data_IF_435236629766
#
_entry.id   IF_435236629766
#
_cell.length_a   1.000
_cell.length_b   1.000
_cell.length_c   1.000
_cell.angle_alpha   90.00
_cell.angle_beta   90.00
_cell.angle_gamma   90.00
#
_symmetry.space_group_name_H-M   'P 1'
#
loop_
_entity.id
_entity.type
_entity.pdbx_description
1 polymer ?
#
# COMPACT_ATOMS: atom_id res chain seq x y z
N UNK A 1 44.81 6.89 4.58
CA UNK A 1 43.23 6.81 6.05
C UNK A 1 42.02 6.98 5.19
N UNK A 2 42.14 8.16 4.14
CA UNK A 2 41.00 8.31 3.76
C UNK A 2 40.28 7.72 2.53
N UNK A 3 41.83 7.23 2.11
CA UNK A 3 41.53 6.08 0.89
C UNK A 3 41.07 4.80 0.87
N UNK A 4 41.24 3.98 2.44
CA UNK A 4 41.46 3.05 2.45
C UNK A 4 39.73 2.64 3.28
N UNK A 5 38.86 4.32 3.67
CA UNK A 5 38.02 4.49 3.84
C UNK A 5 37.10 4.28 2.95
N UNK A 6 36.83 5.40 1.39
CA UNK A 6 36.62 5.04 0.26
C UNK A 6 36.60 3.70 -0.05
N UNK A 7 37.81 3.01 -0.22
CA UNK A 7 37.78 1.74 -0.72
C UNK A 7 36.50 1.17 0.26
N UNK A 8 36.46 1.03 1.32
CA UNK A 8 35.88 0.03 2.30
C UNK A 8 34.08 0.71 1.77
N UNK A 9 34.14 1.37 1.32
CA UNK A 9 32.21 2.21 1.31
C UNK A 9 32.25 1.91 -0.07
N UNK A 10 33.11 1.91 -1.37
CA UNK A 10 32.80 1.34 -2.56
C UNK A 10 32.64 -0.24 -2.13
N UNK A 11 33.36 -0.98 -1.61
CA UNK A 11 33.40 -2.53 -1.56
C UNK A 11 31.85 -2.68 -0.90
N UNK A 12 31.45 -1.61 0.58
CA UNK A 12 30.33 -2.44 0.71
C UNK A 12 29.06 -2.18 0.06
N UNK A 13 29.37 -0.89 -1.09
CA UNK A 13 28.34 -0.18 -1.91
C UNK A 13 28.39 -1.52 -3.35
N UNK A 14 29.20 -1.91 -3.95
CA UNK A 14 29.15 -3.25 -4.57
C UNK A 14 29.17 -4.49 -3.68
N UNK A 15 28.80 -5.03 -2.72
CA UNK A 15 28.70 -6.09 -1.68
C UNK A 15 26.98 -6.06 -2.16
N UNK A 16 26.81 -4.54 -1.76
CA UNK A 16 24.75 -4.63 -1.89
C UNK A 16 24.32 -4.54 -3.30
N UNK A 17 25.14 -3.57 -4.40
CA UNK A 17 24.69 -3.72 -5.50
C UNK A 17 24.74 -5.18 -5.83
N UNK A 18 25.60 -6.13 -5.76
CA UNK A 18 25.46 -7.57 -6.19
C UNK A 18 24.65 -8.45 -5.43
N UNK A 19 24.28 -8.03 -4.69
CA UNK A 19 22.36 -8.68 -3.77
C UNK A 19 21.26 -8.12 -4.45
N UNK A 20 21.47 -7.44 -5.22
CA UNK A 20 20.16 -6.72 -6.07
C UNK A 20 20.18 -7.62 -7.24
N UNK A 21 21.26 -8.39 -7.50
CA UNK A 21 20.88 -9.52 -8.24
C UNK A 21 19.93 -11.01 -7.64
N UNK A 22 19.64 -10.42 -6.43
CA UNK A 22 18.40 -11.46 -5.82
C UNK A 22 17.00 -11.18 -6.43
N UNK A 23 17.23 -10.06 -6.45
CA UNK A 23 15.67 -9.40 -7.03
C UNK A 23 15.06 -10.05 -8.78
N UNK A 24 13.94 -10.60 -8.66
CA UNK A 24 13.49 -10.90 -9.36
C UNK A 24 13.11 -9.57 -10.27
N UNK A 25 14.08 -9.82 -11.29
CA UNK A 25 13.64 -8.59 -12.41
C UNK A 25 13.39 -8.79 -13.63
N UNK A 26 13.26 -9.91 -13.81
CA UNK A 26 13.10 -10.72 -14.99
C UNK A 26 12.04 -10.52 -15.93
N UNK A 27 10.82 -9.87 -15.41
CA UNK A 27 9.49 -9.13 -15.79
C UNK A 27 9.96 -7.92 -15.99
N UNK A 28 9.83 -7.44 -17.11
CA UNK A 28 10.21 -6.21 -17.31
C UNK A 28 8.90 -5.40 -17.59
N UNK A 29 8.14 -4.14 -17.36
CA UNK A 29 7.23 -4.41 -17.88
C UNK A 29 6.96 -3.31 -19.53
N UNK A 30 5.58 -3.71 -20.20
CA UNK A 30 5.35 -3.19 -21.38
C UNK A 30 5.16 -2.23 -21.28
N UNK A 31 5.58 -0.72 -21.33
CA UNK A 31 5.16 0.20 -21.65
C UNK A 31 4.39 0.42 -23.05
N UNK A 32 4.45 0.14 -23.89
CA UNK A 32 3.26 -0.07 -25.06
C UNK A 32 2.08 -0.76 -24.39
N UNK A 33 1.73 -1.59 -23.02
CA UNK A 33 0.54 -2.20 -22.29
C UNK A 33 -0.08 -1.29 -21.28
N UNK A 34 0.84 -0.19 -20.72
CA UNK A 34 0.67 0.91 -19.86
C UNK A 34 -0.37 2.08 -20.51
N UNK A 35 -1.46 2.49 -19.87
CA UNK A 35 -1.99 3.87 -20.50
C UNK A 35 -1.87 5.03 -19.90
N UNK A 36 -1.73 5.92 -19.46
CA UNK A 36 -1.56 7.10 -18.97
C UNK A 36 -2.54 8.16 -19.41
N UNK A 37 -3.60 9.01 -18.60
CA UNK A 37 -4.44 9.77 -19.06
C UNK A 37 -3.73 11.32 -19.55
N UNK A 38 -4.55 11.86 -20.40
CA UNK A 38 -3.80 13.32 -21.09
C UNK A 38 -4.27 14.63 -19.86
N UNK A 39 -3.07 14.83 -18.94
CA UNK A 39 -3.25 15.42 -17.93
C UNK A 39 -2.21 17.08 -18.59
N UNK A 40 -3.08 18.03 -17.80
CA UNK A 40 -2.16 19.31 -17.81
C UNK A 40 -1.12 19.42 -17.79
N UNK A 41 0.25 20.34 -18.47
CA UNK A 41 1.32 20.16 -18.27
C UNK A 41 1.99 19.80 -16.32
N UNK A 42 1.41 21.35 -15.97
CA UNK A 42 1.71 21.67 -14.51
C UNK A 42 1.29 20.34 -14.10
N UNK A 43 0.24 19.79 -14.14
CA UNK A 43 0.16 18.45 -13.42
C UNK A 43 1.53 17.05 -13.76
N UNK A 44 1.66 17.32 -15.37
CA UNK A 44 3.01 16.22 -15.41
C UNK A 44 4.40 17.27 -14.85
N UNK A 45 4.31 18.19 -14.34
CA UNK A 45 5.46 18.82 -14.03
C UNK A 45 5.84 18.89 -12.46
N UNK A 46 4.39 18.46 -11.78
CA UNK A 46 4.70 17.88 -10.65
C UNK A 46 4.91 16.54 -10.20
N UNK A 47 4.32 15.89 -11.01
CA UNK A 47 4.84 14.42 -11.12
C UNK A 47 6.23 14.29 -10.99
N UNK A 48 6.75 15.16 -11.78
CA UNK A 48 9.04 14.90 -12.00
C UNK A 48 9.25 15.01 -10.89
N UNK A 49 8.84 15.29 -9.49
CA UNK A 49 9.38 15.55 -8.30
C UNK A 49 9.12 14.50 -7.78
N UNK A 50 8.61 13.60 -8.06
CA UNK A 50 8.08 12.37 -6.93
C UNK A 50 8.45 11.33 -7.82
N UNK A 51 8.54 9.91 -7.10
CA UNK A 51 8.50 9.06 -7.51
C UNK A 51 7.36 7.81 -6.88
N UNK A 52 6.69 7.62 -8.09
CA UNK A 52 5.09 6.36 -7.31
C UNK A 52 5.22 5.14 -8.16
N UNK A 53 5.06 4.33 -6.97
CA UNK A 53 5.26 3.12 -7.42
C UNK A 53 3.77 2.53 -6.87
N UNK A 54 3.32 1.40 -7.64
CA UNK A 54 2.35 0.35 -7.64
C UNK A 54 2.98 -0.43 -6.85
N UNK A 55 2.21 -1.23 -5.64
CA UNK A 55 2.92 -2.45 -4.51
C UNK A 55 1.44 -3.18 -4.55
N UNK A 56 1.94 -4.22 -5.28
CA UNK A 56 0.42 -5.66 -5.26
C UNK A 56 1.43 -6.44 -4.25
N UNK A 57 0.56 -6.98 -3.37
CA UNK A 57 0.45 -8.28 -2.61
C UNK A 57 -0.38 -9.22 -2.82
N UNK A 58 -0.18 -10.65 -3.47
CA UNK A 58 -0.97 -11.47 -3.63
C UNK A 58 -0.74 -12.48 -3.13
N UNK A 59 -2.47 -13.13 -2.71
CA UNK A 59 -2.32 -14.22 -1.86
C UNK A 59 -2.30 -15.57 -2.83
N UNK A 60 -1.34 -15.65 -2.92
CA UNK A 60 -0.58 -16.80 -4.21
C UNK A 60 -0.36 -18.10 -2.75
N UNK A 61 -0.84 -18.87 -3.22
CA UNK A 61 -0.31 -20.53 -2.65
C UNK A 61 0.73 -20.99 -2.84
N UNK A 62 1.43 -20.54 -4.30
CA UNK A 62 2.52 -21.09 -4.78
C UNK A 62 3.56 -19.84 -4.51
N UNK A 63 4.51 -19.59 -3.69
CA UNK A 63 5.45 -18.58 -3.52
C UNK A 63 6.05 -18.60 -4.68
N UNK A 64 6.90 -17.15 -4.72
CA UNK A 64 7.18 -16.91 -6.23
C UNK A 64 6.65 -16.44 -7.32
N UNK A 65 5.23 -17.05 -7.66
CA UNK A 65 4.30 -17.21 -8.76
C UNK A 65 4.08 -15.53 -8.90
N UNK A 66 4.44 -14.75 -9.39
CA UNK A 66 3.16 -13.32 -9.57
C UNK A 66 2.44 -13.96 -11.12
N UNK A 67 2.27 -14.11 -11.83
CA UNK A 67 1.73 -14.24 -13.30
C UNK A 67 0.61 -14.44 -13.32
N UNK A 68 -0.08 -14.68 -12.09
CA UNK A 68 -1.86 -15.04 -12.05
C UNK A 68 -1.95 -14.98 -10.63
N UNK A 69 -3.62 -14.55 -10.57
CA UNK A 69 -4.17 -13.91 -9.25
C UNK A 69 -4.46 -12.94 -8.65
N UNK A 70 -5.62 -12.42 -7.80
CA UNK A 70 -6.13 -11.08 -7.83
C UNK A 70 -4.84 -10.62 -6.74
N UNK A 71 -5.21 -9.07 -6.90
CA UNK A 71 -4.41 -8.15 -5.77
C UNK A 71 -5.41 -8.44 -4.74
N UNK A 72 -4.88 -8.77 -3.53
CA UNK A 72 -5.90 -8.51 -2.48
C UNK A 72 -4.94 -7.18 -1.80
N UNK A 73 -3.95 -6.31 -2.12
CA UNK A 73 -3.47 -5.42 -1.16
C UNK A 73 -3.15 -4.99 -2.77
N UNK A 74 -3.33 -3.78 -2.85
CA UNK A 74 -3.11 -2.56 -3.46
C UNK A 74 -2.66 -1.45 -3.26
N UNK A 75 -1.91 -0.99 -3.13
CA UNK A 75 -0.97 0.09 -2.57
C UNK A 75 -0.21 1.07 -3.69
N UNK A 76 -0.26 2.67 -3.54
CA UNK A 76 0.72 3.34 -4.18
C UNK A 76 1.36 4.14 -2.81
N UNK A 77 2.45 3.33 -3.15
CA UNK A 77 3.63 4.80 -2.48
C UNK A 77 4.21 5.51 -3.47
N UNK A 78 3.91 6.93 -2.91
CA UNK A 78 4.23 8.16 -3.26
C UNK A 78 5.87 8.56 -2.47
N UNK A 79 6.63 8.97 -2.91
CA UNK A 79 7.69 9.45 -2.53
C UNK A 79 8.52 10.73 -3.02
N UNK A 80 8.00 11.91 -2.12
CA UNK A 80 8.74 13.51 -2.48
C UNK A 80 10.57 13.19 -2.71
N UNK A 81 10.82 13.58 -4.01
CA UNK A 81 11.91 13.00 -4.09
C UNK A 81 13.29 14.59 -3.43
N UNK A 82 12.86 15.47 -3.31
CA UNK A 82 13.31 16.72 -2.55
C UNK A 82 13.41 16.65 -0.68
N UNK A 83 12.10 16.39 -0.38
CA UNK A 83 11.85 16.08 0.92
C UNK A 83 12.37 14.68 1.75
N UNK A 84 11.84 13.95 0.77
CA UNK A 84 11.81 12.27 1.23
C UNK A 84 10.50 12.51 2.08
N UNK A 85 9.82 12.56 1.87
CA UNK A 85 8.16 12.53 2.44
C UNK A 85 7.66 11.80 1.72
N UNK A 86 7.10 10.07 2.34
CA UNK A 86 6.26 9.21 1.87
C UNK A 86 4.61 9.51 1.98
N UNK A 87 4.35 9.25 1.13
CA UNK A 87 2.71 8.80 1.20
C UNK A 87 2.13 7.45 0.86
N UNK A 88 1.42 6.81 1.65
CA UNK A 88 1.34 5.60 1.25
C UNK A 88 -0.28 5.40 1.24
N UNK A 89 -1.00 5.34 0.12
CA UNK A 89 -2.50 5.20 -0.01
C UNK A 89 -2.87 3.75 -0.47
N UNK A 90 -3.99 3.16 0.36
CA UNK A 90 -4.54 2.06 0.06
C UNK A 90 -5.73 2.20 -1.15
N UNK A 91 -5.36 1.14 -2.45
CA UNK A 91 -6.69 1.54 -3.28
C UNK A 91 -7.58 0.09 -2.45
N UNK A 92 -8.64 0.21 -2.20
CA UNK A 92 -9.41 -0.93 -1.96
C UNK A 92 -9.98 -1.65 -2.70
N UNK A 93 -9.48 -3.04 -2.83
CA UNK A 93 -9.38 -3.82 -3.61
C UNK A 93 -10.69 -4.06 -4.17
N UNK A 94 -12.13 -4.18 -3.72
CA UNK A 94 -13.05 -3.93 -4.13
C UNK A 94 -14.02 -2.87 -4.58
N UNK A 95 -13.17 -1.78 -4.99
CA UNK A 95 -13.41 -0.17 -5.30
C UNK A 95 -14.04 -0.66 -6.81
N UNK A 96 -14.84 -0.02 -7.07
CA UNK A 96 -15.60 -0.48 -8.49
C UNK A 96 -14.82 1.11 -9.63
N UNK A 97 -14.14 0.12 -10.39
CA UNK A 97 -13.25 1.14 -11.57
C UNK A 97 -13.20 0.37 -12.80
N UNK A 98 -13.38 0.97 -13.95
CA UNK A 98 -12.55 0.49 -15.39
C UNK A 98 -11.43 0.11 -14.97
N UNK A 99 -11.91 -1.45 -15.34
CA UNK A 99 -10.44 -2.56 -15.45
C UNK A 99 -10.24 -2.45 -16.78
N UNK A 100 -10.49 -1.98 -18.13
CA UNK A 100 -10.23 -2.89 -19.29
C UNK A 100 -8.79 -2.62 -19.50
N UNK A 101 -8.18 -3.55 -20.72
CA UNK A 101 -7.12 -3.39 -20.79
C UNK A 101 -6.78 -2.51 -22.06
N UNK A 102 -5.44 -2.20 -22.27
CA UNK A 102 -5.10 -0.92 -23.07
C UNK A 102 -5.98 -1.28 -24.70
N UNK A 103 -6.67 -0.55 -25.12
CA UNK A 103 -6.96 -0.59 -26.58
C UNK A 103 -9.17 -1.53 -26.11
N UNK A 104 -9.27 -2.25 -25.37
CA UNK A 104 -10.35 -2.61 -25.18
C UNK A 104 -11.75 -1.62 -24.33
N UNK A 105 -12.54 -2.23 -25.34
CA UNK A 105 -13.69 -1.20 -24.33
C UNK A 105 -13.70 -1.21 -22.79
N UNK A 106 -14.75 -0.02 -22.54
CA UNK A 106 -14.86 0.60 -20.74
C UNK A 106 -15.38 -0.75 -20.19
N UNK A 107 -14.92 -1.70 -19.33
CA UNK A 107 -14.73 -2.45 -18.01
C UNK A 107 -14.80 -2.40 -16.90
N UNK A 108 -16.00 -2.28 -16.34
CA UNK A 108 -16.40 -1.72 -14.55
C UNK A 108 -15.99 -2.49 -14.01
N UNK A 109 -15.97 -3.19 -13.09
CA UNK A 109 -15.52 -4.46 -12.07
C UNK A 109 -14.52 -3.80 -10.76
N UNK A 110 -14.52 -4.79 -9.75
CA UNK A 110 -13.58 -4.51 -8.92
C UNK A 110 -12.35 -4.39 -9.77
N UNK A 111 -11.83 -3.70 -8.51
CA UNK A 111 -10.31 -3.09 -9.21
C UNK A 111 -9.22 -4.36 -9.22
N UNK A 112 -9.40 -5.02 -7.87
CA UNK A 112 -8.12 -5.97 -7.98
C UNK A 112 -8.39 -7.33 -9.18
N UNK A 113 -9.74 -7.17 -9.92
CA UNK A 113 -9.67 -8.01 -11.22
C UNK A 113 -8.95 -7.59 -12.24
N UNK A 114 -8.15 -6.57 -12.63
CA UNK A 114 -7.33 -6.09 -13.35
C UNK A 114 -6.16 -6.97 -13.22
N UNK A 115 -5.41 -6.64 -12.25
CA UNK A 115 -3.80 -7.83 -11.99
C UNK A 115 -4.65 -9.25 -12.50
N UNK A 116 -5.84 -9.98 -11.87
CA UNK A 116 -6.17 -11.18 -12.10
C UNK A 116 -6.07 -10.86 -14.12
N UNK A 117 -6.99 -10.24 -14.43
CA UNK A 117 -7.30 -10.37 -16.14
C UNK A 117 -5.53 -10.19 -17.54
N UNK A 118 -5.19 -9.50 -16.40
CA UNK A 118 -3.89 -8.65 -17.91
C UNK A 118 -2.40 -8.54 -17.04
N UNK A 119 -2.40 -8.98 -15.44
CA UNK A 119 -0.99 -8.97 -14.90
C UNK A 119 -0.90 -7.39 -14.28
N UNK A 120 0.50 -7.43 -14.12
CA UNK A 120 0.81 -6.26 -13.42
C UNK A 120 0.57 -4.66 -14.35
N UNK A 121 0.96 -5.03 -16.15
CA UNK A 121 0.48 -3.79 -17.13
C UNK A 121 -1.12 -3.41 -16.21
N UNK A 122 -1.76 -4.10 -16.93
CA UNK A 122 -3.51 -3.85 -16.69
C UNK A 122 -4.06 -3.41 -15.55
N UNK A 123 -3.00 -3.93 -14.51
CA UNK A 123 -3.30 -3.32 -12.99
C UNK A 123 -2.83 -1.61 -12.78
N UNK A 124 -1.47 -1.34 -13.32
CA UNK A 124 -1.38 -0.08 -13.35
C UNK A 124 -1.89 0.67 -14.47
N UNK A 125 -2.16 0.33 -15.40
CA UNK A 125 -3.13 0.95 -16.39
C UNK A 125 -4.54 1.69 -15.64
N UNK A 126 -4.75 0.44 -14.68
CA UNK A 126 -6.20 0.68 -14.27
C UNK A 126 -5.92 1.95 -13.33
N UNK A 127 -4.85 1.74 -12.52
CA UNK A 127 -4.72 2.74 -11.56
C UNK A 127 -4.79 4.27 -12.78
N UNK A 128 -3.77 4.10 -13.14
CA UNK A 128 -3.41 5.16 -14.13
C UNK A 128 -4.47 6.08 -15.09
N UNK A 129 -5.13 5.36 -15.23
CA UNK A 129 -6.62 5.90 -15.98
C UNK A 129 -8.09 6.20 -15.12
N UNK A 130 -7.83 5.61 -13.78
CA UNK A 130 -9.01 6.02 -12.79
C UNK A 130 -8.60 7.13 -11.97
N UNK A 131 -7.16 7.39 -11.78
CA UNK A 131 -6.39 8.16 -10.81
C UNK A 131 -6.02 9.30 -11.48
N UNK A 132 -5.74 9.36 -12.76
CA UNK A 132 -4.76 10.42 -13.11
C UNK A 132 -3.66 10.49 -12.28
N UNK A 133 -2.50 8.81 -12.74
CA UNK A 133 -1.29 8.78 -12.49
C UNK A 133 -0.62 8.83 -13.30
N UNK A 134 0.43 8.50 -13.31
CA UNK A 134 1.76 8.17 -14.07
C UNK A 134 2.95 7.03 -13.32
N UNK A 135 2.16 5.89 -13.02
CA UNK A 135 2.67 5.28 -12.50
C UNK A 135 3.58 4.26 -13.81
N UNK A 136 4.82 4.17 -13.66
CA UNK A 136 5.16 2.93 -14.68
C UNK A 136 6.17 1.80 -14.21
N UNK A 137 6.58 2.29 -12.62
CA UNK A 137 7.04 0.89 -12.03
C UNK A 137 6.34 0.30 -10.91
N UNK A 138 6.68 -1.06 -10.42
CA UNK A 138 5.89 -1.95 -9.59
C UNK A 138 6.72 -2.65 -8.69
N UNK A 139 6.30 -3.22 -7.32
CA UNK A 139 6.77 -3.97 -6.60
C UNK A 139 5.69 -5.20 -6.24
N UNK A 140 5.55 -6.63 -6.55
CA UNK A 140 4.79 -7.33 -6.56
C UNK A 140 5.56 -8.91 -4.85
N UNK A 141 4.68 -8.66 -4.02
CA UNK A 141 5.01 -9.46 -3.06
C UNK A 141 3.96 -10.53 -2.46
N UNK A 142 4.44 -11.64 -2.32
CA UNK A 142 2.95 -12.38 -1.57
C UNK A 142 3.58 -12.57 -0.11
N UNK A 143 2.53 -13.02 0.82
CA UNK A 143 2.21 -13.16 2.14
C UNK A 143 3.08 -13.95 2.92
N UNK A 144 4.41 -14.60 2.36
CA UNK A 144 5.32 -15.53 3.02
C UNK A 144 6.75 -14.15 3.11
N UNK A 145 6.55 -13.93 2.13
CA UNK A 145 7.88 -12.60 1.94
C UNK A 145 7.57 -11.65 3.21
N UNK A 146 6.13 -11.24 3.13
CA UNK A 146 6.21 -10.42 4.38
C UNK A 146 5.94 -11.25 5.58
N UNK A 147 5.81 -12.14 5.65
CA UNK A 147 6.35 -12.59 6.96
C UNK A 147 7.74 -13.07 7.33
N UNK A 148 8.43 -13.46 6.89
CA UNK A 148 9.67 -14.08 6.74
C UNK A 148 10.19 -12.44 7.31
N UNK A 149 10.28 -11.52 6.11
CA UNK A 149 10.92 -10.09 6.69
C UNK A 149 10.41 -9.36 7.85
N UNK A 150 8.89 -9.69 8.19
CA UNK A 150 8.76 -8.75 9.81
C UNK A 150 9.65 -9.95 11.05
N UNK A 151 9.53 -11.40 10.68
CA UNK A 151 10.46 -12.39 11.39
C UNK A 151 11.61 -11.26 11.46
N UNK A 152 12.43 -11.65 10.53
CA UNK A 152 13.92 -11.20 10.07
C UNK A 152 14.18 -9.69 11.10
N UNK A 153 13.58 -8.83 10.99
CA UNK A 153 13.29 -7.44 11.50
C UNK A 153 12.97 -7.47 13.24
N UNK A 154 12.34 -8.55 13.35
CA UNK A 154 12.11 -8.74 14.63
C UNK A 154 10.90 -8.37 15.26
N UNK A 155 10.23 -9.03 14.34
CA UNK A 155 8.48 -8.72 14.57
C UNK A 155 8.33 -6.89 14.96
N UNK A 156 7.16 -7.22 14.68
CA UNK A 156 6.28 -5.54 14.49
C UNK A 156 5.18 -5.39 15.71
N UNK A 157 5.61 -3.79 16.25
CA UNK A 157 4.50 -3.74 17.37
C UNK A 157 3.37 -3.07 16.76
N UNK A 158 2.12 -3.72 17.05
CA UNK A 158 1.13 -3.72 16.78
C UNK A 158 -0.13 -3.63 17.67
N UNK A 159 -0.72 -3.02 18.26
CA UNK A 159 -1.65 -2.47 19.29
C UNK A 159 -3.16 -3.09 18.80
N UNK A 160 -3.23 -4.32 19.96
CA UNK A 160 -4.85 -4.92 19.72
C UNK A 160 -5.62 -4.39 20.31
N UNK A 161 -6.57 -3.97 19.36
CA UNK A 161 -7.23 -2.93 20.44
C UNK A 161 -8.65 -3.81 20.99
N UNK A 162 -9.15 -4.45 21.09
CA UNK A 162 -10.66 -5.05 21.45
C UNK A 162 -10.02 -6.47 21.38
N UNK A 163 -10.75 -7.33 22.36
CA UNK A 163 -10.85 -8.76 22.48
C UNK A 163 -11.59 -9.23 21.05
N UNK A 164 -12.48 -8.77 20.85
CA UNK A 164 -13.22 -9.17 19.23
C UNK A 164 -12.24 -9.24 18.06
N UNK A 165 -11.13 -8.25 17.94
CA UNK A 165 -10.08 -8.64 17.49
C UNK A 165 -9.09 -8.96 17.50
N UNK A 166 -9.00 -9.61 18.89
CA UNK A 166 -8.39 -10.98 19.09
C UNK A 166 -8.25 -12.14 19.09
N UNK A 167 -9.90 -12.18 19.32
CA UNK A 167 -10.71 -13.43 18.54
C UNK A 167 -10.64 -13.50 17.60
N UNK A 168 -10.77 -12.27 16.64
CA UNK A 168 -10.63 -13.10 14.66
C UNK A 168 -9.22 -12.67 14.06
N UNK A 169 -8.12 -12.32 14.89
CA UNK A 169 -6.80 -12.70 14.97
C UNK A 169 -6.68 -13.97 14.53
N UNK A 170 -6.72 -14.95 16.17
CA UNK A 170 -6.55 -16.19 16.56
C UNK A 170 -6.94 -16.87 15.58
N UNK A 171 -8.37 -16.40 15.23
CA UNK A 171 -8.93 -17.53 14.22
C UNK A 171 -8.76 -17.54 12.40
N UNK A 172 -7.63 -16.23 12.39
CA UNK A 172 -7.03 -15.93 10.90
C UNK A 172 -5.70 -16.93 11.37
N UNK A 173 -5.14 -16.75 12.45
CA UNK A 173 -4.03 -17.80 12.51
C UNK A 173 -3.95 -19.67 11.96
N UNK A 174 -4.81 -19.97 12.36
CA UNK A 174 -5.18 -21.30 11.55
C UNK A 174 -5.08 -21.63 10.45
N UNK A 175 -5.70 -20.52 9.52
CA UNK A 175 -5.36 -20.65 8.12
C UNK A 175 -3.90 -19.80 7.96
N UNK A 176 -3.46 -18.92 8.25
CA UNK A 176 -2.20 -18.39 7.90
C UNK A 176 -1.06 -19.52 8.22
N UNK A 177 -1.19 -19.76 9.50
CA UNK A 177 -0.53 -21.11 9.49
C UNK A 177 0.09 -22.12 8.45
N UNK A 178 -1.28 -22.64 8.46
CA UNK A 178 -1.63 -23.59 7.43
C UNK A 178 -1.11 -23.45 6.00
N UNK A 179 -1.18 -21.97 5.37
CA UNK A 179 -0.95 -21.34 4.22
C UNK A 179 0.89 -21.36 3.87
N UNK A 180 1.14 -21.28 4.83
CA UNK A 180 2.40 -20.94 5.31
C UNK A 180 3.75 -22.10 5.77
N UNK A 181 2.49 -23.19 6.38
CA UNK A 181 3.07 -24.31 6.76
C UNK A 181 4.16 -24.35 8.15
N UNK A 182 3.64 -23.25 8.83
CA UNK A 182 4.07 -23.03 10.29
C UNK A 182 3.07 -22.99 10.85
N UNK A 183 3.63 -23.30 12.51
CA UNK A 183 2.12 -23.54 13.42
C UNK A 183 2.83 -22.62 14.64
N UNK A 184 2.78 -21.82 14.34
CA UNK A 184 3.17 -20.49 15.55
C UNK A 184 1.91 -20.54 16.44
N UNK A 185 1.73 -19.98 17.80
CA UNK A 185 1.24 -20.08 18.99
C UNK A 185 -0.18 -18.52 18.91
N UNK A 186 -1.01 -19.26 19.23
CA UNK A 186 -2.28 -17.65 19.60
C UNK A 186 -1.14 -16.52 20.05
N UNK A 187 -1.85 -15.22 19.62
CA UNK A 187 -1.76 -13.60 20.30
C UNK A 187 -2.46 -13.70 21.48
N UNK A 188 -2.11 -13.73 23.02
CA UNK A 188 -2.31 -14.41 24.16
C UNK A 188 -2.50 -13.18 24.83
N UNK A 189 -3.31 -11.46 24.57
CA UNK A 189 -4.44 -10.48 25.01
C UNK A 189 -4.34 -9.63 24.12
N UNK A 190 -5.00 -8.52 24.35
CA UNK A 190 -4.79 -7.22 23.63
C UNK A 190 -3.98 -6.80 24.23
N UNK A 191 -4.40 -5.31 23.56
CA UNK A 191 -3.09 -4.08 24.22
C UNK A 191 -2.01 -4.32 23.23
N UNK A 192 -0.49 -3.30 23.07
CA UNK A 192 0.16 -3.39 22.46
C UNK A 192 1.60 -4.67 22.69
N UNK A 193 1.48 -5.29 21.34
CA UNK A 193 2.30 -6.40 21.32
C UNK A 193 3.55 -6.43 20.68
N UNK A 194 4.51 -7.32 20.24
CA UNK A 194 5.21 -7.33 19.55
C UNK A 194 4.96 -8.77 18.49
N UNK A 195 3.78 -8.79 17.80
CA UNK A 195 3.21 -9.30 16.67
C UNK A 195 4.59 -10.12 15.79
N UNK A 196 4.61 -11.87 15.63
CA UNK A 196 5.89 -12.29 14.72
C UNK A 196 5.16 -12.08 13.02
N UNK A 197 5.87 -12.32 11.95
CA UNK A 197 5.49 -12.19 10.99
C UNK A 197 4.30 -13.03 10.31
N UNK A 198 3.86 -14.58 10.94
CA UNK A 198 2.50 -14.82 10.85
C UNK A 198 1.44 -14.32 11.73
N UNK A 199 1.68 -13.66 13.01
CA UNK A 199 0.56 -13.30 13.64
C UNK A 199 0.44 -12.22 12.92
N UNK A 200 1.44 -11.03 12.48
CA UNK A 200 1.11 -10.45 11.35
C UNK A 200 0.63 -10.29 10.15
N UNK A 201 1.05 -10.72 9.71
CA UNK A 201 -0.09 -11.42 8.38
C UNK A 201 -1.55 -11.72 8.70
N UNK A 202 -1.37 -12.55 9.88
CA UNK A 202 -3.28 -12.83 10.48
C UNK A 202 -3.83 -11.90 10.53
N UNK A 203 -3.28 -11.03 11.19
CA UNK A 203 -3.87 -9.83 11.67
C UNK A 203 -4.08 -8.92 10.71
N UNK A 204 -3.18 -8.60 9.41
CA UNK A 204 -3.47 -8.13 8.54
C UNK A 204 -4.75 -8.70 6.86
N UNK A 205 -4.79 -9.47 7.63
CA UNK A 205 -6.59 -10.34 6.82
C UNK A 205 -7.85 -10.15 7.71
N UNK A 206 -7.87 -9.88 8.68
CA UNK A 206 -9.22 -9.83 9.87
C UNK A 206 -9.82 -8.98 8.86
N UNK A 207 -11.41 -9.22 8.53
CA UNK A 207 -12.04 -8.64 7.98
C UNK A 207 -13.65 -8.71 8.66
N UNK A 208 -13.76 -9.53 9.87
CA UNK A 208 -15.10 -9.46 10.62
C UNK A 208 -15.06 -8.71 11.66
N UNK A 209 -14.60 -7.54 11.52
CA UNK A 209 -15.15 -6.43 12.54
C UNK A 209 -15.77 -5.52 12.20
N UNK A 210 -15.94 -4.28 12.77
CA UNK A 210 -16.97 -3.36 12.37
C UNK A 210 -16.01 -2.54 11.33
N UNK A 211 -16.12 -2.46 9.74
CA UNK A 211 -15.55 -1.72 9.07
C UNK A 211 -14.73 -2.34 7.68
N UNK A 212 -15.22 -3.60 8.09
CA UNK A 212 -14.76 -4.58 7.52
C UNK A 212 -13.27 -4.90 6.09
N UNK A 213 -13.69 -4.30 4.97
CA UNK A 213 -12.55 -4.41 3.91
C UNK A 213 -11.85 -2.79 4.30
N UNK A 214 -12.22 -1.70 4.71
CA UNK A 214 -11.31 -0.61 5.19
C UNK A 214 -10.27 -0.91 6.02
N UNK A 215 -10.94 -1.42 7.13
CA UNK A 215 -10.47 -1.83 8.67
C UNK A 215 -9.31 -3.05 8.15
N UNK A 216 -9.08 -3.68 6.90
CA UNK A 216 -8.29 -5.03 6.66
C UNK A 216 -6.90 -3.61 6.14
N UNK A 217 -7.64 -3.12 5.33
CA UNK A 217 -6.31 -2.14 4.47
C UNK A 217 -5.76 -1.29 5.53
N UNK A 218 -6.64 -0.69 6.47
CA UNK A 218 -5.79 -0.05 7.23
C UNK A 218 -4.51 -0.69 8.46
N UNK A 219 -5.28 -1.91 8.95
CA UNK A 219 -3.95 -2.97 9.18
C UNK A 219 -2.88 -3.21 8.44
N UNK A 220 -3.55 -3.66 6.76
CA UNK A 220 -2.43 -3.87 6.10
C UNK A 220 -1.34 -2.30 6.26
N UNK A 221 -1.70 -1.57 5.81
CA UNK A 221 -1.20 -0.15 6.14
C UNK A 221 -0.03 -0.11 7.73
N UNK A 222 -0.66 -0.39 8.57
CA UNK A 222 -0.55 -0.36 10.14
C UNK A 222 0.95 -1.25 10.29
N UNK A 223 1.05 -2.81 9.62
CA UNK A 223 2.45 -3.66 9.30
C UNK A 223 2.79 -2.75 8.22
N UNK A 224 2.52 -2.10 7.41
CA UNK A 224 3.54 -2.24 6.41
C UNK A 224 4.53 -0.56 6.97
N UNK A 225 3.79 0.05 7.77
CA UNK A 225 4.43 1.25 8.47
C UNK A 225 5.28 0.85 9.69
N UNK A 226 5.27 -0.19 10.25
CA UNK A 226 6.10 -0.08 11.49
C UNK A 226 7.11 -1.37 10.99
N UNK A 227 6.74 -2.59 9.98
CA UNK A 227 8.49 -2.80 9.36
C UNK A 227 9.26 -1.76 8.58
N UNK A 228 8.17 -0.55 8.12
CA UNK A 228 9.34 0.48 7.65
C UNK A 228 10.23 1.09 9.04
N UNK A 229 9.65 1.28 10.23
CA UNK A 229 10.53 1.77 11.22
C UNK A 229 11.33 0.59 11.44
N UNK A 230 10.85 -0.50 11.68
CA UNK A 230 11.68 -1.46 11.67
C UNK A 230 13.10 -1.98 11.14
N UNK A 231 12.73 -1.47 9.83
CA UNK A 231 13.69 -1.47 8.98
C UNK A 231 14.84 -0.23 9.22
N UNK A 232 14.35 1.01 9.45
CA UNK A 232 15.12 1.86 9.76
C UNK A 232 16.59 1.95 11.09
N UNK A 233 16.00 0.95 12.02
CA UNK A 233 16.69 0.22 13.23
C UNK A 233 17.43 -0.55 13.22
N UNK A 234 17.17 -1.38 11.94
CA UNK A 234 17.52 -2.83 11.71
C UNK A 234 19.46 -2.72 11.65
N UNK A 235 20.17 -3.67 11.98
CA UNK A 235 21.56 -4.01 12.14
C UNK A 235 21.69 -4.77 10.61
N UNK A 236 23.01 -4.31 10.09
CA UNK A 236 23.78 -4.55 8.79
C UNK A 236 23.31 -6.31 8.83
N UNK A 237 23.60 -7.08 10.01
CA UNK A 237 23.28 -8.33 9.63
C UNK A 237 21.65 -9.28 9.21
N UNK A 238 20.79 -8.02 10.01
CA UNK A 238 19.71 -8.20 9.57
C UNK A 238 19.35 -7.94 8.21
N UNK A 239 19.58 -6.64 7.67
CA UNK A 239 19.79 -6.06 6.88
C UNK A 239 20.09 -7.11 5.70
N UNK A 240 21.24 -7.40 5.67
CA UNK A 240 21.64 -8.72 4.72
C UNK A 240 21.01 -10.01 4.57
N UNK A 241 20.74 -10.30 5.91
CA UNK A 241 19.84 -11.61 5.77
C UNK A 241 18.35 -11.29 4.91
N UNK A 242 17.71 -9.90 5.18
CA UNK A 242 16.62 -9.79 4.77
C UNK A 242 16.62 -10.02 3.23
N UNK A 243 17.90 -9.27 2.66
CA UNK A 243 18.14 -8.89 1.34
C UNK A 243 18.28 -10.79 0.54
N UNK A 244 18.78 -11.29 1.46
CA UNK A 244 19.14 -12.67 1.12
C UNK A 244 18.08 -13.60 0.99
N UNK A 245 16.96 -13.50 1.91
CA UNK A 245 15.55 -14.18 2.06
C UNK A 245 14.44 -14.08 1.64
N UNK A 246 14.43 -12.64 1.72
CA UNK A 246 13.17 -12.13 0.95
C UNK A 246 13.32 -11.60 -0.53
N UNK A 247 14.15 -11.17 -1.21
CA UNK A 247 14.31 -10.24 -2.21
C UNK A 247 14.30 -11.68 -3.50
N UNK A 248 14.85 -12.43 -2.90
CA UNK A 248 14.48 -13.75 -4.16
C UNK A 248 12.73 -14.23 -4.53
N UNK A 249 12.11 -13.23 -3.67
CA UNK A 249 10.23 -13.43 -3.58
C UNK A 249 9.58 -11.87 -3.74
N UNK A 250 10.54 -11.38 -4.20
CA UNK A 250 9.88 -9.59 -4.52
C UNK A 250 10.35 -9.72 -5.99
N UNK A 251 9.33 -9.17 -6.85
CA UNK A 251 8.93 -8.90 -8.47
C UNK A 251 9.17 -7.41 -8.52
N UNK A 252 9.81 -7.19 -9.66
CA UNK A 252 9.93 -5.29 -9.11
C UNK A 252 10.38 -5.08 -10.99
N UNK A 253 10.40 -4.16 -11.73
CA UNK A 253 10.88 -3.44 -12.80
C UNK A 253 11.53 -2.52 -11.80
N UNK A 254 12.07 -2.15 -10.84
CA UNK A 254 12.95 -1.02 -10.49
C UNK A 254 14.19 -0.92 -10.53
N UNK A 255 14.62 -0.23 -11.93
CA UNK A 255 16.11 -0.33 -11.62
C UNK A 255 17.04 -0.44 -10.22
N UNK A 256 18.03 -1.61 -10.63
CA UNK A 256 18.99 -1.65 -9.36
C UNK A 256 19.59 -0.47 -9.00
N UNK A 257 19.64 0.25 -9.85
CA UNK A 257 20.45 1.82 -9.32
C UNK A 257 19.25 2.83 -8.71
N UNK A 258 18.48 2.80 -8.84
CA UNK A 258 16.94 3.52 -7.68
C UNK A 258 16.91 2.84 -6.80
N UNK A 259 16.84 0.98 -6.70
CA UNK A 259 16.34 0.70 -5.55
C UNK A 259 17.65 1.13 -4.48
N UNK A 260 18.85 1.20 -4.98
CA UNK A 260 20.21 0.97 -3.90
C UNK A 260 20.02 2.68 -3.63
N UNK A 261 20.00 3.51 -4.20
CA UNK A 261 19.38 4.52 -4.09
C UNK A 261 18.75 5.27 -2.96
N UNK A 262 17.01 4.72 -3.14
CA UNK A 262 16.39 4.61 -2.04
C UNK A 262 16.93 4.04 -1.00
N UNK A 263 17.57 2.54 -0.91
CA UNK A 263 18.27 2.07 0.73
C UNK A 263 19.30 2.60 1.13
N UNK A 264 20.13 3.23 0.43
CA UNK A 264 21.10 4.79 0.83
C UNK A 264 20.37 5.54 1.54
N UNK A 265 19.33 5.85 1.08
CA UNK A 265 18.34 7.68 1.60
C UNK A 265 17.22 6.76 2.55
N UNK A 266 16.97 5.63 2.93
CA UNK A 266 16.23 5.46 3.42
C UNK A 266 16.08 5.87 4.92
N UNK A 267 17.26 6.17 5.87
CA UNK A 267 17.09 6.68 6.92
C UNK A 267 16.55 8.31 7.15
N UNK A 268 16.42 8.82 5.71
CA UNK A 268 16.22 10.17 5.87
C UNK A 268 13.95 10.43 5.37
N UNK A 269 14.02 8.91 5.20
CA UNK A 269 12.22 8.71 4.69
C UNK A 269 11.62 8.46 5.91
N UNK A 270 10.45 9.79 5.52
CA UNK A 270 9.48 9.81 6.85
C UNK A 270 8.34 9.55 5.88
N UNK A 271 7.61 8.79 6.48
CA UNK A 271 6.41 8.30 6.28
C UNK A 271 5.26 9.73 6.78
N UNK A 272 4.71 10.39 5.90
CA UNK A 272 4.01 11.89 6.50
C UNK A 272 2.86 11.21 6.06
N UNK A 273 2.26 10.38 5.61
CA UNK A 273 0.87 10.33 5.39
C UNK A 273 0.72 8.76 4.85
N UNK A 274 -0.53 8.58 5.77
CA UNK A 274 -1.19 7.44 5.29
C UNK A 274 -2.90 7.08 4.94
N UNK A 275 -3.17 6.70 3.77
CA UNK A 275 -4.93 6.46 3.59
C UNK A 275 -5.47 5.52 2.90
N UNK A 276 -6.84 5.59 2.60
CA UNK A 276 -7.67 4.81 1.88
C UNK A 276 -8.18 5.32 0.64
N UNK A 277 -7.97 5.14 -0.21
CA UNK A 277 -9.29 4.98 -1.99
C UNK A 277 -10.10 4.54 -1.70
N UNK A 278 -11.65 4.81 -2.38
CA UNK A 278 -11.58 6.29 -2.15
C UNK A 278 -12.15 6.66 -1.07
N UNK A 279 -11.88 8.34 -0.79
CA UNK A 279 -11.91 8.73 0.72
C UNK A 279 -13.32 8.75 0.90
N UNK A 280 -14.36 9.34 -0.21
CA UNK A 280 -15.91 9.30 -0.42
C UNK A 280 -16.25 7.80 -1.12
N UNK A 281 -17.04 7.41 0.19
CA UNK A 281 -17.28 5.92 -0.72
C UNK A 281 -18.35 4.99 0.11
N UNK A 282 -18.80 4.28 -0.36
CA UNK A 282 -20.27 2.94 -0.04
C UNK A 282 -20.13 1.61 -0.34
N UNK A 283 -20.79 1.25 0.34
CA UNK A 283 -20.75 -0.45 -0.41
C UNK A 283 -21.98 -0.40 -1.17
N UNK A 284 -22.60 -0.86 -1.65
CA UNK A 284 -23.29 -1.45 -2.86
C UNK A 284 -23.36 -2.74 -3.74
N UNK A 285 -24.33 -3.59 -3.70
CA UNK A 285 -24.30 -4.89 -4.74
C UNK A 285 -24.77 -4.04 -6.21
N UNK A 286 -23.82 -4.11 -7.60
CA UNK A 286 -24.06 -3.96 -8.47
C UNK A 286 -24.77 -4.66 -9.38
N UNK A 287 -24.49 -5.86 -9.47
CA UNK A 287 -25.08 -7.49 -10.13
C UNK A 287 -24.98 -8.78 -9.70
N UNK A 288 -25.53 -9.36 -9.57
CA UNK A 288 -25.28 -10.87 -9.56
C UNK A 288 -24.13 -11.09 -9.62
N UNK A 289 -23.56 -10.58 -11.11
CA UNK A 289 -21.90 -10.94 -12.01
C UNK A 289 -20.72 -10.33 -11.26
N UNK A 290 -21.07 -8.68 -10.72
CA UNK A 290 -20.15 -7.88 -10.37
C UNK A 290 -20.19 -8.12 -8.68
N UNK A 291 -21.46 -8.48 -7.96
CA UNK A 291 -21.75 -8.73 -6.27
C UNK A 291 -21.69 -7.25 -5.66
N UNK A 292 -20.76 -7.31 -4.53
CA UNK A 292 -21.29 -6.06 -3.45
C UNK A 292 -19.26 -5.69 -3.87
N UNK A 293 -19.36 -3.91 -4.18
CA UNK A 293 -18.11 -3.34 -4.35
C UNK A 293 -18.34 -2.03 -3.20
N UNK A 294 -17.12 -1.40 -3.38
CA UNK A 294 -16.94 -0.26 -2.66
C UNK A 294 -17.26 0.94 -3.95
N UNK A 295 -17.80 1.63 -4.17
CA UNK A 295 -18.29 2.97 -4.97
C UNK A 295 -17.97 3.94 -4.37
N UNK A 296 -16.82 4.31 -5.29
CA UNK A 296 -16.19 6.06 -4.91
C UNK A 296 -17.84 7.01 -5.25
N UNK A 297 -17.97 7.76 -4.34
CA UNK A 297 -18.72 8.61 -4.40
C UNK A 297 -18.26 9.60 -5.18
N UNK A 298 -19.08 10.11 -5.74
CA UNK A 298 -18.00 10.86 -7.12
C UNK A 298 -16.31 10.45 -7.56
N UNK A 299 -16.23 10.12 -8.70
CA UNK A 299 -14.75 10.02 -8.59
C UNK A 299 -13.86 10.49 -9.18
N UNK A 300 -14.32 12.27 -9.23
CA UNK A 300 -13.60 13.06 -9.34
C UNK A 300 -13.00 13.86 -8.51
N UNK A 301 -13.92 14.46 -7.28
CA UNK A 301 -13.33 14.71 -6.01
C UNK A 301 -12.94 13.65 -5.23
N UNK A 302 -13.24 12.26 -5.34
CA UNK A 302 -11.86 11.41 -4.77
C UNK A 302 -10.66 11.67 -5.43
N UNK A 303 -10.51 11.55 -6.96
CA UNK A 303 -8.66 12.12 -7.44
C UNK A 303 -8.56 13.67 -7.01
N UNK A 304 -9.44 14.42 -7.22
CA UNK A 304 -8.66 15.90 -6.21
C UNK A 304 -8.75 15.23 -5.11
N UNK A 305 -8.95 14.75 -3.80
CA UNK A 305 -8.20 14.45 -2.64
C UNK A 305 -7.23 13.70 -2.61
N UNK A 306 -7.04 12.67 -3.62
CA UNK A 306 -5.58 12.10 -3.34
C UNK A 306 -4.81 12.76 -4.19
N UNK A 307 -5.00 13.66 -5.25
CA UNK A 307 -3.53 14.27 -5.79
C UNK A 307 -3.02 14.96 -4.59
N UNK A 308 -4.03 15.95 -3.90
CA UNK A 308 -3.66 16.82 -2.57
C UNK A 308 -2.60 15.99 -1.89
N UNK A 309 -3.43 15.11 -1.38
CA UNK A 309 -2.80 13.68 -0.86
C UNK A 309 -1.00 13.56 -0.85
N UNK A 310 -0.85 12.89 -2.06
CA UNK A 310 0.16 12.37 -2.82
C UNK A 310 1.47 13.52 -3.07
N UNK A 311 0.63 14.70 -3.87
CA UNK A 311 1.30 15.48 -4.54
C UNK A 311 1.20 17.24 -3.45
N UNK A 312 0.52 17.43 -2.90
CA UNK A 312 0.05 18.41 -2.27
C UNK A 312 -0.68 19.71 -3.74
N UNK A 313 -0.75 18.67 -4.46
CA UNK A 313 -1.70 20.06 -5.09
C UNK A 313 -3.13 20.27 -5.32
N UNK A 314 -3.23 21.77 -4.58
CA UNK A 314 -4.37 22.52 -4.62
C UNK A 314 -5.01 23.10 -6.00
N UNK A 315 -6.47 22.51 -5.78
CA UNK A 315 -7.50 22.45 -6.71
C UNK A 315 -7.06 21.95 -8.05
N UNK A 316 -6.38 20.64 -8.05
CA UNK A 316 -6.55 19.46 -8.99
C UNK A 316 -7.63 19.90 -10.00
N UNK A 317 -7.35 19.59 -11.27
CA UNK A 317 -8.77 19.25 -12.00
C UNK A 317 -8.26 17.91 -12.93
N UNK A 318 -9.13 17.07 -12.30
CA UNK A 318 -9.24 15.75 -13.45
C UNK A 318 -9.57 16.01 -14.87
N UNK A 319 -8.58 14.76 -15.01
CA UNK A 319 -9.14 14.76 -16.97
C UNK A 319 -10.06 14.40 -17.69
N UNK A 320 -10.35 14.46 -18.77
CA UNK A 320 -12.05 13.93 -19.09
C UNK A 320 -12.03 12.62 -18.77
N UNK A 321 -10.87 11.86 -19.09
CA UNK A 321 -11.30 10.53 -19.05
C UNK A 321 -11.87 10.20 -17.24
N UNK A 322 -11.18 10.90 -16.33
CA UNK A 322 -11.57 10.47 -15.05
C UNK A 322 -12.92 11.02 -14.87
N UNK A 323 -13.79 12.37 -15.60
CA UNK A 323 -14.86 12.78 -15.37
C UNK A 323 -15.83 11.71 -16.07
N UNK A 324 -15.49 11.40 -17.18
CA UNK A 324 -16.15 10.55 -18.06
C UNK A 324 -16.64 9.45 -17.39
N UNK A 325 -15.76 8.52 -16.27
CA UNK A 325 -15.56 7.52 -15.37
C UNK A 325 -16.19 7.72 -13.84
N UNK A 326 -15.95 8.89 -13.44
CA UNK A 326 -17.27 9.52 -13.11
C UNK A 326 -18.77 9.29 -13.41
N UNK A 327 -18.97 10.16 -14.60
CA UNK A 327 -20.31 9.97 -14.96
C UNK A 327 -20.88 8.72 -14.79
N UNK A 328 -19.91 7.61 -15.55
CA UNK A 328 -20.54 6.38 -15.78
C UNK A 328 -20.88 5.87 -14.57
N UNK A 329 -20.17 5.81 -13.43
CA UNK A 329 -20.30 5.04 -11.85
C UNK A 329 -21.45 5.86 -11.63
N UNK A 330 -22.01 7.30 -12.00
CA UNK A 330 -22.71 7.70 -11.08
C UNK A 330 -24.01 7.16 -11.88
N UNK A 331 -23.92 7.03 -13.21
CA UNK A 331 -24.91 6.90 -14.36
C UNK A 331 -25.90 5.39 -13.68
N UNK A 332 -24.71 4.63 -13.04
CA UNK A 332 -24.95 2.76 -12.86
C UNK A 332 -25.63 2.93 -11.37
N UNK A 333 -24.99 3.78 -10.68
CA UNK A 333 -24.72 3.55 -8.89
C UNK A 333 -26.09 4.24 -8.85
N UNK A 334 -26.58 5.55 -9.56
CA UNK A 334 -27.38 6.83 -9.12
C UNK A 334 -27.12 7.27 -7.42
N UNK A 335 -25.83 7.49 -6.83
CA UNK A 335 -24.90 7.78 -6.11
C UNK A 335 -24.23 8.86 -6.56
N UNK A 336 -23.69 9.89 -5.73
CA UNK A 336 -22.83 11.13 -5.99
C UNK A 336 -22.37 11.51 -4.71
N UNK A 337 -22.00 12.49 -4.96
CA UNK A 337 -21.17 13.50 -3.33
C UNK A 337 -21.95 13.73 -2.16
N UNK A 338 -23.41 14.12 -3.08
CA UNK A 338 -24.52 14.50 -2.14
C UNK A 338 -24.67 13.28 -1.05
N UNK A 339 -24.22 12.41 -1.58
CA UNK A 339 -24.99 10.84 -0.76
C UNK A 339 -23.84 10.33 0.26
N UNK A 340 -22.52 11.31 0.56
CA UNK A 340 -21.76 10.97 1.24
C UNK A 340 -22.07 11.31 2.89
N UNK A 341 -22.31 10.41 3.40
CA UNK A 341 -22.62 10.97 4.94
C UNK A 341 -21.44 11.48 5.73
N UNK A 342 -21.20 12.62 6.06
CA UNK A 342 -20.41 13.16 7.24
C UNK A 342 -19.56 12.50 8.00
N UNK A 343 -20.03 11.04 8.67
CA UNK A 343 -19.58 10.22 9.18
C UNK A 343 -18.31 9.02 8.74
N UNK A 344 -18.65 8.96 7.26
CA UNK A 344 -17.49 8.10 6.37
C UNK A 344 -16.56 8.21 6.05
N UNK A 345 -16.01 9.88 6.46
CA UNK A 345 -14.81 10.17 6.29
C UNK A 345 -13.39 10.35 7.44
N UNK A 346 -14.09 9.76 8.30
CA UNK A 346 -12.86 9.49 9.57
C UNK A 346 -11.69 8.17 9.30
N UNK A 347 -11.31 7.75 8.08
CA UNK A 347 -10.45 7.34 8.08
C UNK A 347 -8.54 8.09 7.96
N UNK A 348 -9.18 9.42 8.50
CA UNK A 348 -8.01 9.96 8.56
C UNK A 348 -7.34 9.47 10.34
N UNK A 349 -6.93 8.25 10.23
CA UNK A 349 -5.43 7.58 11.12
C UNK A 349 -4.53 8.92 10.81
N UNK A 350 -4.32 9.78 11.29
CA UNK A 350 -3.37 11.07 11.37
C UNK A 350 -2.61 9.91 11.94
N UNK A 351 -1.44 9.35 11.43
CA UNK A 351 -0.29 8.95 12.59
C UNK A 351 0.96 9.73 12.37
N UNK A 352 0.22 11.10 13.11
CA UNK A 352 1.78 11.49 13.68
C UNK A 352 2.01 10.54 14.46
N UNK A 353 3.16 10.05 14.35
CA UNK A 353 4.23 9.58 15.18
C UNK A 353 4.91 10.83 15.79
N UNK A 354 4.61 11.04 16.84
CA UNK A 354 5.37 12.25 17.72
C UNK A 354 4.76 12.35 19.17
N UNK A 355 5.60 11.67 19.67
CA UNK A 355 5.19 11.73 21.10
C UNK A 355 5.70 13.12 21.85
N UNK A 356 4.86 14.10 21.90
CA UNK A 356 4.80 15.31 22.74
C UNK A 356 3.94 14.63 24.31
N UNK A 357 4.81 14.08 25.44
CA UNK A 357 4.44 14.38 26.50
C UNK A 357 4.20 16.15 26.90
N UNK A 358 3.73 16.39 27.33
CA UNK A 358 3.68 17.99 28.23
C UNK A 358 2.55 17.43 28.53
N UNK A 359 2.43 17.22 30.08
CA UNK A 359 2.34 17.63 31.55
C UNK A 359 1.67 18.99 31.45
N UNK A 360 1.04 18.87 32.13
CA UNK A 360 0.10 19.70 32.41
C UNK A 360 -1.20 19.34 33.63
N UNK A 361 -0.76 19.20 34.72
CA UNK A 361 -0.95 19.07 36.26
C UNK A 361 -1.93 20.98 35.99
N UNK A 362 -2.68 20.98 36.34
CA UNK A 362 -3.18 21.97 37.54
C UNK A 362 -4.73 21.74 37.60
N UNK A 363 -4.43 21.73 39.27
CA UNK A 363 -5.96 21.58 39.71
C UNK A 363 -6.30 23.21 40.43
N UNK A 364 -7.14 22.93 40.40
CA UNK A 364 -8.01 24.21 41.01
C UNK A 364 -9.43 23.37 41.87
N UNK A 365 -9.63 23.37 42.68
CA UNK A 365 -10.62 23.37 43.99
C UNK A 365 -11.22 24.51 44.04
N UNK A 366 -12.80 24.31 44.02
CA UNK A 366 -13.70 24.88 45.04
C UNK A 366 -15.02 25.04 44.92
N UNK A 367 -15.84 23.71 45.68
CA UNK A 367 -16.19 24.26 46.86
C UNK A 367 -17.99 24.84 46.58
N UNK A 368 -18.94 24.22 46.65
CA UNK A 368 -20.02 24.59 47.39
C UNK A 368 -20.75 22.74 47.63
#
# INVERSE_FOLDING_TARGET
>A
MIELIILALVLVALYFYQKLNLLDTSYQVDQAQIEVNDVEEETLANFEGYTTIAMFGLDNRTQGVYSSGNSDVILILNINNDTKEMSLVSVYRDTYLNVAAVGEADKFRKCNSAYASGGVEQAITMLNRNLDLDIDNYVCVDFAAVAEAIDILGGVEIEIESEEELYWLNAYMDDTNKNLGTNEDYVSGTGTQTLTGVQAVAYSRIRYTSGDDYKRAERQRRVLSQMFEQAKSASLSQLNELIETVFPDIQTDLAKKDILTMAMAMLNYDLSSSGGFPYYKTTMTISSSTGSVVVPLDLESNVIALHEQLFGTENYTPSSTVQDYSDYIISVTGLDADDAVEDRFTDSDDFTGSGDADDDTEAEEEAE
#
